data_IF_673206040749
#
_entry.id   IF_673206040749
#
_cell.length_a   1.000
_cell.length_b   1.000
_cell.length_c   1.000
_cell.angle_alpha   90.00
_cell.angle_beta   90.00
_cell.angle_gamma   90.00
#
_symmetry.space_group_name_H-M   'P 1'
#
loop_
_entity.id
_entity.type
_entity.pdbx_description
1 polymer ?
#
# COMPACT_ATOMS: atom_id res chain seq x y z
N UNK A 1 -25.28 23.28 -37.32
CA UNK A 1 -23.88 22.13 -37.02
C UNK A 1 -22.72 22.54 -36.36
N UNK A 2 -22.32 23.43 -36.19
CA UNK A 2 -20.78 23.85 -35.70
C UNK A 2 -21.07 23.39 -33.91
N UNK A 3 -22.54 23.18 -33.24
CA UNK A 3 -22.68 23.08 -31.98
C UNK A 3 -22.40 21.69 -31.94
N UNK A 4 -23.50 20.77 -32.94
CA UNK A 4 -23.58 19.62 -32.84
C UNK A 4 -21.95 18.67 -32.98
N UNK A 5 -21.24 19.30 -33.54
CA UNK A 5 -19.59 18.97 -33.25
C UNK A 5 -19.36 19.03 -32.63
N UNK A 6 -19.00 20.01 -31.82
CA UNK A 6 -18.82 20.50 -30.62
C UNK A 6 -18.94 19.38 -29.45
N UNK A 7 -20.52 19.14 -29.51
CA UNK A 7 -20.63 18.34 -28.30
C UNK A 7 -20.26 16.50 -28.25
N UNK A 8 -20.14 16.22 -29.64
CA UNK A 8 -19.45 14.90 -30.78
C UNK A 8 -17.90 14.90 -29.65
N UNK A 9 -17.20 16.14 -30.07
CA UNK A 9 -16.25 15.98 -29.65
C UNK A 9 -15.56 16.31 -27.50
N UNK A 10 -16.64 16.48 -27.39
CA UNK A 10 -17.18 16.96 -25.75
C UNK A 10 -16.96 15.32 -24.96
N UNK A 11 -18.26 14.62 -25.96
CA UNK A 11 -18.30 13.56 -25.29
C UNK A 11 -17.70 12.30 -25.58
N UNK A 12 -16.56 12.04 -26.95
CA UNK A 12 -15.17 11.50 -26.98
C UNK A 12 -14.31 11.86 -26.20
N UNK A 13 -13.97 13.18 -25.88
CA UNK A 13 -13.36 13.19 -24.73
C UNK A 13 -13.41 12.59 -23.04
N UNK A 14 -15.21 12.54 -23.25
CA UNK A 14 -15.21 12.15 -22.07
C UNK A 14 -14.93 10.70 -21.79
N UNK A 15 -15.36 10.09 -22.40
CA UNK A 15 -15.40 8.43 -22.67
C UNK A 15 -13.93 8.50 -23.20
N UNK A 16 -12.85 9.07 -23.77
CA UNK A 16 -11.56 8.59 -22.90
C UNK A 16 -11.06 8.36 -22.09
N UNK A 17 -11.63 9.28 -21.26
CA UNK A 17 -11.41 9.80 -19.62
C UNK A 17 -11.53 9.11 -18.79
N UNK A 18 -12.90 8.55 -18.91
CA UNK A 18 -13.64 7.52 -18.38
C UNK A 18 -12.48 5.57 -18.63
N UNK A 19 -12.32 5.99 -19.63
CA UNK A 19 -11.35 4.58 -20.23
C UNK A 19 -10.25 5.14 -19.34
N UNK A 20 -9.34 5.69 -19.82
CA UNK A 20 -7.94 5.94 -18.78
C UNK A 20 -8.01 5.32 -17.48
N UNK A 21 -9.17 6.27 -16.90
CA UNK A 21 -9.61 6.08 -15.68
C UNK A 21 -9.93 4.52 -14.95
N UNK A 22 -9.92 3.93 -15.64
CA UNK A 22 -10.45 2.43 -15.13
C UNK A 22 -9.33 1.73 -15.71
N UNK A 23 -8.44 2.06 -16.71
CA UNK A 23 -7.00 1.35 -16.65
C UNK A 23 -6.09 1.67 -15.10
N UNK A 24 -6.30 2.97 -14.91
CA UNK A 24 -5.30 3.67 -13.54
C UNK A 24 -5.81 2.49 -12.77
N UNK A 25 -7.55 2.42 -12.51
CA UNK A 25 -7.52 1.93 -11.31
C UNK A 25 -7.36 0.43 -11.37
N UNK A 26 -7.68 0.06 -12.78
CA UNK A 26 -6.91 -1.53 -12.86
C UNK A 26 -5.30 -1.63 -12.58
N UNK A 27 -4.36 -0.66 -12.83
CA UNK A 27 -2.76 -0.90 -12.87
C UNK A 27 -2.68 -0.74 -11.23
N UNK A 28 -3.58 0.40 -10.59
CA UNK A 28 -3.34 0.20 -9.34
C UNK A 28 -3.99 -0.91 -8.36
N UNK A 29 -4.68 -1.76 -8.47
CA UNK A 29 -5.18 -2.73 -7.89
C UNK A 29 -4.25 -4.12 -8.26
N UNK A 30 -3.37 -3.89 -9.31
CA UNK A 30 -2.57 -5.02 -9.61
C UNK A 30 -1.49 -4.42 -9.37
N UNK A 31 -0.87 -3.53 -8.66
CA UNK A 31 0.64 -3.23 -8.74
C UNK A 31 0.59 -3.58 -7.61
N UNK A 32 2.12 -4.21 -7.45
CA UNK A 32 2.51 -4.91 -6.27
C UNK A 32 3.21 -3.78 -5.80
N UNK A 33 2.73 -3.61 -4.54
CA UNK A 33 3.61 -2.57 -3.60
C UNK A 33 5.21 -3.20 -3.19
N UNK A 34 6.20 -2.63 -3.99
CA UNK A 34 7.42 -3.26 -3.24
C UNK A 34 7.74 -3.33 -2.18
N UNK A 35 7.09 -2.29 -1.37
CA UNK A 35 7.82 -2.32 0.01
C UNK A 35 6.88 -2.61 1.11
N UNK A 36 5.45 -3.58 0.32
CA UNK A 36 5.22 -4.69 1.06
C UNK A 36 5.71 -5.82 0.70
N UNK A 37 6.33 -6.04 0.34
CA UNK A 37 7.19 -7.52 -0.02
C UNK A 37 7.91 -7.89 1.13
N UNK A 38 7.67 -8.56 2.36
CA UNK A 38 9.14 -8.83 3.46
C UNK A 38 10.40 -9.72 2.07
N UNK A 39 11.60 -9.22 2.94
CA UNK A 39 12.22 -10.17 2.22
C UNK A 39 12.31 -11.54 3.31
N UNK A 40 12.95 -12.36 3.19
CA UNK A 40 13.37 -13.51 3.87
C UNK A 40 13.49 -13.42 5.22
N UNK A 41 14.64 -12.66 5.30
CA UNK A 41 15.28 -11.84 6.54
C UNK A 41 14.12 -11.03 7.17
N UNK A 42 13.02 -10.59 7.08
CA UNK A 42 12.02 -9.74 7.37
C UNK A 42 10.63 -10.83 7.92
N UNK A 43 10.70 -12.02 7.51
CA UNK A 43 9.93 -12.38 7.34
C UNK A 43 10.47 -13.52 8.49
N UNK A 44 11.88 -13.77 8.68
CA UNK A 44 12.17 -14.37 9.88
C UNK A 44 12.15 -14.06 10.98
N UNK A 45 12.24 -12.32 11.03
CA UNK A 45 12.66 -11.53 12.03
C UNK A 45 10.96 -11.86 12.79
N UNK A 46 10.08 -11.45 11.62
CA UNK A 46 8.40 -11.31 12.02
C UNK A 46 8.49 -12.44 13.22
N UNK A 47 8.45 -14.18 12.48
CA UNK A 47 8.41 -15.23 13.62
C UNK A 47 9.19 -15.71 14.69
N UNK A 48 10.47 -14.74 14.65
CA UNK A 48 11.28 -14.72 15.98
C UNK A 48 10.35 -13.76 17.01
N UNK A 49 10.07 -12.72 16.47
CA UNK A 49 9.14 -11.74 17.59
C UNK A 49 8.21 -12.44 18.17
N UNK A 50 7.42 -13.00 17.01
CA UNK A 50 6.10 -13.54 17.51
C UNK A 50 6.30 -15.00 18.81
N UNK A 51 7.05 -15.69 18.07
CA UNK A 51 7.89 -16.65 19.03
C UNK A 51 8.33 -16.30 20.68
N UNK A 52 9.11 -14.85 20.63
CA UNK A 52 9.55 -14.23 21.93
C UNK A 52 8.11 -13.53 22.52
N UNK A 53 7.31 -13.06 22.07
CA UNK A 53 5.75 -12.73 22.36
C UNK A 53 5.46 -13.78 23.09
N UNK A 54 4.99 -15.21 22.47
CA UNK A 54 4.26 -15.97 22.93
C UNK A 54 4.85 -16.57 24.21
N UNK A 55 6.41 -16.38 23.92
CA UNK A 55 6.94 -17.01 25.38
C UNK A 55 7.31 -15.95 26.27
N UNK A 56 6.54 -15.07 26.39
CA UNK A 56 6.78 -13.66 27.19
C UNK A 56 7.86 -12.82 27.68
N UNK A 57 8.81 -13.38 26.74
CA UNK A 57 10.05 -12.40 26.57
C UNK A 57 10.45 -11.10 26.08
N UNK A 58 9.41 -10.54 25.54
CA UNK A 58 9.43 -9.31 25.23
C UNK A 58 9.15 -8.38 26.72
N UNK A 59 10.01 -6.94 26.61
CA UNK A 59 9.89 -6.24 27.54
C UNK A 59 9.48 -4.59 26.81
N UNK A 60 9.06 -4.34 27.46
CA UNK A 60 7.79 -2.28 27.03
C UNK A 60 9.09 -1.61 26.87
N UNK A 61 9.55 -0.90 26.00
CA UNK A 61 10.01 0.68 25.61
C UNK A 61 10.44 1.28 27.28
N UNK A 62 9.45 1.37 27.88
CA UNK A 62 9.57 1.89 29.15
C UNK A 62 9.95 1.41 30.44
N UNK A 63 10.01 -0.34 30.63
CA UNK A 63 10.39 -1.12 31.12
C UNK A 63 11.88 -0.98 30.16
N UNK A 64 12.29 -1.30 29.58
CA UNK A 64 13.91 -1.25 28.89
C UNK A 64 14.53 0.19 29.48
N UNK A 65 14.22 1.20 29.44
CA UNK A 65 14.30 2.41 29.53
C UNK A 65 15.57 2.65 31.32
N UNK A 66 13.90 1.78 32.26
CA UNK A 66 14.21 1.89 33.65
C UNK A 66 15.58 0.58 33.52
N UNK A 67 15.25 -0.60 33.22
CA UNK A 67 16.48 -1.49 33.35
C UNK A 67 18.13 -0.74 32.79
N UNK A 68 17.82 -0.16 31.74
CA UNK A 68 19.34 0.68 31.21
C UNK A 68 19.78 1.51 32.20
N UNK A 69 19.00 2.62 32.88
CA UNK A 69 18.80 3.79 33.40
C UNK A 69 18.91 4.89 32.95
N UNK A 70 18.08 4.85 31.49
CA UNK A 70 17.86 5.49 30.48
C UNK A 70 17.07 6.79 30.86
#
# INVERSE_FOLDING_TARGET
MSDTMSIDRQQLILQKLEKIQKEVEEIREHMVDVDRIMCEEDYEALLKFREEKAAGRLISHEQLKQELEL
#
